data_IF_117603634580
#
_entry.id   IF_117603634580
#
_cell.length_a   1.000
_cell.length_b   1.000
_cell.length_c   1.000
_cell.angle_alpha   90.00
_cell.angle_beta   90.00
_cell.angle_gamma   90.00
#
_symmetry.space_group_name_H-M   'P 1'
#
loop_
_entity.id
_entity.type
_entity.pdbx_description
1 polymer ?
#
# COMPACT_ATOMS: atom_id res chain seq x y z
N UNK A 1 4.21 -5.27 15.82
CA UNK A 1 3.46 -3.96 14.82
C UNK A 1 2.42 -5.26 14.95
N UNK A 2 1.17 -4.31 15.69
CA UNK A 2 -0.33 -4.88 14.69
C UNK A 2 -0.54 -4.98 13.21
N UNK A 3 -0.39 -6.11 12.27
CA UNK A 3 -0.87 -5.86 11.07
C UNK A 3 -1.67 -4.82 11.46
N UNK A 4 -2.29 -3.87 10.44
CA UNK A 4 -3.39 -3.30 10.48
C UNK A 4 -4.11 -4.34 9.41
N UNK A 5 -5.27 -4.47 9.80
CA UNK A 5 -6.12 -5.12 8.93
C UNK A 5 -7.37 -4.43 8.12
N UNK A 6 -7.22 -3.77 6.89
CA UNK A 6 -8.51 -3.12 6.72
C UNK A 6 -9.60 -3.91 6.44
N UNK A 7 -10.99 -3.47 6.63
CA UNK A 7 -11.71 -4.00 6.06
C UNK A 7 -12.37 -3.13 4.76
N UNK A 8 -13.18 -3.82 3.71
CA UNK A 8 -13.75 -3.46 2.44
C UNK A 8 -14.24 -2.03 2.73
N UNK A 9 -14.91 -1.53 3.75
CA UNK A 9 -15.60 -0.60 4.16
C UNK A 9 -14.13 0.68 4.91
N UNK A 10 -13.69 0.21 5.29
CA UNK A 10 -12.54 1.14 5.82
C UNK A 10 -11.77 1.73 4.71
N UNK A 11 -11.35 0.64 3.96
CA UNK A 11 -10.76 0.77 2.51
C UNK A 11 -11.43 1.94 1.82
N UNK A 12 -12.18 1.50 1.67
CA UNK A 12 -13.57 2.38 0.54
C UNK A 12 -13.65 3.68 1.29
N UNK A 13 -13.96 4.16 2.39
CA UNK A 13 -13.60 5.06 2.79
C UNK A 13 -12.20 6.08 3.09
N UNK A 14 -11.77 5.37 3.14
CA UNK A 14 -10.01 6.37 3.05
C UNK A 14 -10.24 6.67 1.49
N UNK A 15 -10.84 5.77 0.56
CA UNK A 15 -10.15 6.31 -0.93
C UNK A 15 -11.35 6.99 -1.26
N UNK A 16 -12.63 7.62 -0.50
CA UNK A 16 -13.60 8.38 -1.02
C UNK A 16 -13.23 9.30 -0.55
N UNK A 17 -12.55 9.67 0.93
CA UNK A 17 -12.12 10.83 1.19
C UNK A 17 -11.04 11.64 0.16
N UNK A 18 -9.87 10.68 0.01
CA UNK A 18 -8.82 11.35 -1.00
C UNK A 18 -9.39 11.21 -2.67
N UNK A 19 -10.90 10.83 -2.87
CA UNK A 19 -10.81 11.09 -4.05
C UNK A 19 -10.87 9.88 -5.32
N UNK A 20 -10.20 8.58 -4.37
CA UNK A 20 -9.57 7.53 -5.86
C UNK A 20 -11.09 6.72 -7.07
N UNK A 21 -10.82 6.87 -7.75
CA UNK A 21 -11.56 6.70 -8.91
C UNK A 21 -11.43 5.12 -9.00
N UNK A 22 -12.68 4.67 -8.71
CA UNK A 22 -13.14 2.97 -8.64
C UNK A 22 -13.18 2.76 -9.68
N UNK A 23 -14.03 3.06 -11.00
CA UNK A 23 -13.96 2.75 -12.29
C UNK A 23 -12.75 2.59 -13.18
N UNK A 24 -11.58 3.39 -12.19
CA UNK A 24 -9.78 2.98 -12.91
C UNK A 24 -8.94 1.74 -11.95
N UNK A 25 -9.75 1.82 -10.45
CA UNK A 25 -8.49 1.60 -9.32
C UNK A 25 -9.84 0.25 -9.20
N UNK A 26 -9.40 -1.12 -8.40
CA UNK A 26 -9.72 -2.16 -8.15
C UNK A 26 -9.73 -1.47 -6.29
N UNK A 27 -10.64 -2.34 -5.60
CA UNK A 27 -10.60 -1.67 -4.06
C UNK A 27 -9.31 -2.61 -3.30
N UNK A 28 -9.27 -3.88 -3.90
CA UNK A 28 -8.26 -4.81 -3.35
C UNK A 28 -6.61 -3.97 -4.07
N UNK A 29 -6.55 -3.53 -4.55
CA UNK A 29 -5.59 -3.27 -5.15
C UNK A 29 -5.50 -1.97 -4.23
N UNK A 30 -5.98 -0.83 -4.04
CA UNK A 30 -5.91 0.35 -3.42
C UNK A 30 -5.74 -0.47 -1.69
N UNK A 31 -6.04 -1.82 -1.03
CA UNK A 31 -6.13 -2.30 0.27
C UNK A 31 -4.99 -2.20 0.30
N UNK A 32 -4.24 -3.35 -1.03
CA UNK A 32 -2.81 -4.04 -0.80
C UNK A 32 -1.75 -2.40 -0.31
N UNK A 33 -2.43 -1.56 -1.20
CA UNK A 33 -1.40 -0.08 -1.28
C UNK A 33 -1.48 0.04 0.03
N UNK A 34 -2.59 0.57 1.10
CA UNK A 34 -2.23 0.66 2.11
C UNK A 34 -1.96 0.06 2.97
N UNK A 35 -1.73 -1.31 3.01
CA UNK A 35 -0.92 -1.89 4.12
C UNK A 35 0.52 -2.47 3.70
N UNK A 36 0.98 -1.88 2.35
CA UNK A 36 2.17 -1.81 1.63
C UNK A 36 3.07 -0.53 2.35
N UNK A 37 2.08 0.68 2.06
CA UNK A 37 2.50 1.94 2.35
C UNK A 37 2.75 2.39 3.87
N UNK A 38 2.27 1.75 4.59
CA UNK A 38 2.08 2.10 6.51
C UNK A 38 3.59 1.46 7.01
N UNK A 39 4.11 0.28 6.14
CA UNK A 39 5.35 0.05 6.25
C UNK A 39 6.78 0.80 6.39
N UNK A 40 6.11 2.31 5.53
CA UNK A 40 6.87 3.54 5.53
C UNK A 40 6.39 4.50 6.39
N UNK A 41 5.48 4.64 7.78
CA UNK A 41 5.48 4.89 8.77
C UNK A 41 5.90 4.76 10.00
N UNK A 42 5.29 4.66 11.16
CA UNK A 42 5.65 4.24 12.67
C UNK A 42 6.47 3.78 12.51
N UNK A 43 7.05 2.32 11.35
CA UNK A 43 7.47 1.19 11.77
C UNK A 43 9.00 1.46 11.63
N UNK A 44 9.63 2.56 11.07
CA UNK A 44 10.94 2.61 11.42
C UNK A 44 11.31 4.24 11.13
N UNK A 45 11.43 4.90 12.59
CA UNK A 45 11.80 6.15 12.50
C UNK A 45 12.69 6.68 11.68
N UNK A 46 13.68 6.21 11.04
CA UNK A 46 14.15 6.63 9.97
C UNK A 46 14.03 6.80 8.37
N UNK A 47 12.67 5.98 8.03
CA UNK A 47 12.05 5.89 6.57
C UNK A 47 10.58 6.62 6.74
N UNK A 48 10.39 7.28 8.44
CA UNK A 48 9.33 7.26 8.49
C UNK A 48 8.82 8.81 7.54
N UNK A 49 7.38 8.36 6.47
CA UNK A 49 6.73 9.74 5.30
C UNK A 49 5.60 10.13 5.94
N UNK A 50 4.81 8.87 6.34
CA UNK A 50 3.31 8.76 6.84
C UNK A 50 3.43 9.38 8.33
N UNK A 51 3.77 8.87 8.92
CA UNK A 51 3.21 9.01 10.59
C UNK A 51 1.89 8.41 10.56
N UNK A 52 1.74 7.14 9.96
CA UNK A 52 0.93 6.39 10.05
C UNK A 52 -0.50 7.23 9.86
N UNK A 53 -0.49 8.28 9.34
CA UNK A 53 -1.63 9.16 8.80
C UNK A 53 -2.34 8.23 8.03
N UNK A 54 -3.73 7.42 7.60
CA UNK A 54 -3.83 6.65 6.71
C UNK A 54 -4.59 8.01 5.38
N UNK A 55 -4.72 8.96 5.42
CA UNK A 55 -4.82 9.91 4.35
C UNK A 55 -3.50 10.05 3.66
N UNK A 56 -2.67 10.29 4.26
CA UNK A 56 -1.36 10.62 3.64
C UNK A 56 -0.88 9.24 2.99
N UNK A 57 -0.95 8.20 4.13
CA UNK A 57 -0.70 6.86 3.35
C UNK A 57 -1.39 6.49 1.70
N UNK A 58 -2.43 7.18 2.14
CA UNK A 58 -3.65 6.67 0.95
C UNK A 58 -3.36 7.58 -0.29
N UNK A 59 -2.51 8.74 -0.21
CA UNK A 59 -2.74 9.48 -1.45
C UNK A 59 -1.26 8.62 -1.90
N UNK A 60 -0.05 7.92 -1.61
CA UNK A 60 0.67 7.31 -1.92
C UNK A 60 0.40 6.35 -2.51
N UNK A 61 0.10 5.30 -1.80
CA UNK A 61 -1.03 4.43 -2.75
C UNK A 61 -1.83 4.36 -3.93
N UNK A 62 -2.48 5.53 -3.84
CA UNK A 62 -2.92 6.03 -5.03
C UNK A 62 -2.72 6.63 -6.16
N UNK A 63 -1.21 7.79 -6.04
CA UNK A 63 -0.26 8.24 -7.12
C UNK A 63 0.08 6.69 -7.61
N UNK A 64 0.64 5.69 -7.25
CA UNK A 64 1.10 4.43 -7.49
C UNK A 64 -0.01 3.92 -8.73
N UNK A 65 -1.45 3.73 -7.72
CA UNK A 65 -2.62 2.87 -8.69
C UNK A 65 -2.63 4.04 -10.11
N UNK A 66 -2.30 5.58 -10.10
CA UNK A 66 -2.86 6.38 -11.28
C UNK A 66 -1.37 6.25 -12.36
N UNK A 67 -0.26 5.30 -11.91
CA UNK A 67 0.70 5.18 -12.67
C UNK A 67 -0.29 3.80 -13.60
N UNK A 68 -0.44 2.79 -13.30
CA UNK A 68 -1.00 1.68 -13.69
C UNK A 68 -1.93 1.19 -12.72
N UNK A 69 -3.27 0.57 -12.97
CA UNK A 69 -4.42 -0.35 -12.01
C UNK A 69 -3.37 -1.45 -11.00
N UNK A 70 -2.57 -2.11 -11.41
CA UNK A 70 -2.28 -3.45 -11.00
C UNK A 70 -1.11 -3.09 -10.06
N UNK A 71 -1.05 -2.26 -9.85
CA UNK A 71 0.96 -1.65 -9.22
C UNK A 71 1.16 -2.69 -8.21
N UNK A 72 0.52 -3.06 -7.29
CA UNK A 72 0.77 -3.47 -5.68
C UNK A 72 0.85 -4.85 -6.03
N UNK A 73 -0.13 -5.40 -7.22
CA UNK A 73 0.23 -7.19 -7.34
C UNK A 73 1.74 -7.68 -8.36
N UNK A 74 1.88 -6.39 -9.22
CA UNK A 74 2.96 -6.35 -9.58
C UNK A 74 4.24 -6.08 -8.40
N UNK A 75 4.67 -5.01 -7.68
CA UNK A 75 5.48 -4.92 -6.92
C UNK A 75 5.57 -6.43 -5.64
N UNK A 76 4.51 -6.79 -5.08
CA UNK A 76 4.30 -7.72 -4.17
C UNK A 76 4.84 -8.78 -5.23
N UNK A 77 4.87 -9.35 -6.24
CA UNK A 77 5.89 -10.32 -7.57
C UNK A 77 7.19 -9.86 -7.29
N UNK A 78 7.62 -8.56 -7.64
CA UNK A 78 9.28 -8.52 -7.78
C UNK A 78 9.90 -8.61 -6.04
N UNK A 79 8.92 -8.10 -5.05
CA UNK A 79 9.24 -8.60 -3.66
C UNK A 79 9.61 -10.13 -3.23
N UNK A 80 8.58 -11.08 -3.91
CA UNK A 80 8.85 -12.30 -3.38
C UNK A 80 9.53 -12.84 -4.38
N UNK A 81 9.52 -12.25 -5.09
CA UNK A 81 11.40 -12.35 -6.06
C UNK A 81 12.90 -11.98 -5.71
N UNK A 82 12.97 -10.84 -5.29
CA UNK A 82 14.03 -10.69 -3.91
C UNK A 82 14.17 -10.97 -3.22
N UNK A 83 13.15 -11.60 -2.27
CA UNK A 83 13.00 -11.93 -1.35
C UNK A 83 13.97 -13.67 -1.01
N UNK A 84 13.32 -14.53 -2.12
CA UNK A 84 13.72 -15.30 -2.64
C UNK A 84 15.32 -16.04 -2.89
N UNK A 85 15.83 -14.72 -3.55
CA UNK A 85 17.13 -14.37 -4.09
C UNK A 85 17.62 -14.16 -2.81
N UNK A 86 17.67 -12.71 -2.20
CA UNK A 86 18.46 -12.75 -1.17
C UNK A 86 18.84 -13.80 -0.09
N UNK A 87 17.63 -14.45 0.02
CA UNK A 87 17.06 -15.34 1.42
C UNK A 87 18.20 -16.66 1.05
N UNK A 88 18.43 -17.30 -0.57
CA UNK A 88 18.93 -18.39 -1.33
C UNK A 88 21.17 -17.58 -0.98
N UNK A 89 21.02 -16.58 -0.63
CA UNK A 89 22.41 -16.11 -1.02
C UNK A 89 22.78 -15.67 1.00
N UNK A 90 22.36 -16.46 2.34
CA UNK A 90 22.56 -16.14 3.22
C UNK A 90 23.37 -18.13 3.58
#
# INVERSE_FOLDING_TARGET
MSKKFFTTEETKKIGDEIGVNWNKVEPEEFKQGLHVELEHGLADAKTNVTNDDLLITGKIAWAHLNEFADYYTRLKKMENEAETYWSGKK
#
